data_IF_324279405274
#
_entry.id   IF_324279405274
#
_cell.length_a   1.000
_cell.length_b   1.000
_cell.length_c   1.000
_cell.angle_alpha   90.00
_cell.angle_beta   90.00
_cell.angle_gamma   90.00
#
_symmetry.space_group_name_H-M   'P 1'
#
loop_
_entity.id
_entity.type
_entity.pdbx_description
1 polymer ?
2 non-polymer ?
3 non-polymer ?
4 non-polymer ?
5 water ?
#
# COMPACT_ATOMS: atom_id res chain seq x y z
N UNK A 2 2.16 -0.54 13.55
CA UNK A 2 1.34 -0.04 12.45
C UNK A 2 0.58 -1.16 11.77
N UNK A 3 -0.58 -0.82 11.21
CA UNK A 3 -1.34 -1.72 10.36
C UNK A 3 -1.60 -1.02 9.03
N UNK A 4 -1.83 -1.83 8.00
CA UNK A 4 -2.01 -1.31 6.65
C UNK A 4 -3.36 -1.83 6.16
N UNK A 5 -4.31 -0.92 5.96
CA UNK A 5 -5.56 -1.30 5.33
C UNK A 5 -5.41 -1.28 3.83
N UNK A 6 -5.77 -2.38 3.16
CA UNK A 6 -5.77 -2.44 1.71
C UNK A 6 -7.16 -2.77 1.24
N UNK A 7 -7.73 -1.92 0.42
CA UNK A 7 -9.02 -2.20 -0.19
C UNK A 7 -8.80 -2.28 -1.68
N UNK A 8 -9.04 -3.45 -2.26
CA UNK A 8 -9.01 -3.62 -3.71
C UNK A 8 -10.38 -3.23 -4.25
N UNK A 9 -10.42 -2.17 -5.04
CA UNK A 9 -11.67 -1.56 -5.48
C UNK A 9 -11.89 -1.83 -6.96
N UNK A 10 -13.12 -2.19 -7.32
CA UNK A 10 -13.50 -2.39 -8.71
C UNK A 10 -14.46 -1.29 -9.11
N UNK A 11 -14.08 -0.53 -10.13
CA UNK A 11 -14.91 0.58 -10.59
C UNK A 11 -16.13 0.08 -11.35
N UNK A 12 -17.33 0.53 -10.95
CA UNK A 12 -18.57 0.15 -11.61
C UNK A 12 -19.35 1.37 -12.11
N UNK A 13 -18.77 2.57 -12.01
CA UNK A 13 -19.37 3.75 -12.59
C UNK A 13 -18.33 4.70 -13.16
N UNK A 14 -18.60 5.99 -13.11
CA UNK A 14 -17.69 6.97 -13.71
C UNK A 14 -16.45 7.16 -12.86
N UNK A 15 -15.30 6.98 -13.48
CA UNK A 15 -14.03 7.07 -12.76
C UNK A 15 -13.82 8.46 -12.17
N UNK A 16 -14.12 9.50 -12.95
CA UNK A 16 -13.93 10.86 -12.46
C UNK A 16 -14.79 11.15 -11.24
N UNK A 17 -16.05 10.74 -11.26
CA UNK A 17 -16.88 11.02 -10.09
C UNK A 17 -16.44 10.19 -8.90
N UNK A 18 -16.13 8.91 -9.12
CA UNK A 18 -15.56 8.12 -8.03
C UNK A 18 -14.40 8.86 -7.39
N UNK A 19 -13.46 9.32 -8.21
CA UNK A 19 -12.27 9.97 -7.66
C UNK A 19 -12.63 11.27 -6.95
N UNK A 20 -13.57 12.04 -7.49
CA UNK A 20 -13.94 13.27 -6.79
C UNK A 20 -14.62 12.96 -5.46
N UNK A 21 -15.53 11.99 -5.42
CA UNK A 21 -16.16 11.62 -4.16
C UNK A 21 -15.19 10.96 -3.19
N UNK A 22 -14.14 10.31 -3.69
CA UNK A 22 -13.14 9.77 -2.78
C UNK A 22 -12.31 10.87 -2.12
N UNK A 23 -12.24 12.04 -2.74
CA UNK A 23 -11.58 13.18 -2.12
C UNK A 23 -12.12 13.44 -0.72
N UNK A 24 -13.45 13.39 -0.57
CA UNK A 24 -14.07 13.65 0.72
C UNK A 24 -13.73 12.57 1.74
N UNK A 25 -13.53 11.34 1.28
CA UNK A 25 -13.16 10.27 2.20
C UNK A 25 -11.72 10.46 2.65
N UNK A 26 -10.82 10.73 1.71
CA UNK A 26 -9.44 11.00 2.09
C UNK A 26 -9.34 12.16 3.07
N UNK A 27 -10.07 13.24 2.78
CA UNK A 27 -10.05 14.40 3.67
C UNK A 27 -10.44 14.01 5.10
N UNK A 28 -11.53 13.26 5.25
CA UNK A 28 -11.98 12.92 6.59
C UNK A 28 -10.99 12.01 7.30
N UNK A 29 -10.43 11.03 6.58
CA UNK A 29 -9.40 10.18 7.17
C UNK A 29 -8.29 11.01 7.79
N UNK A 30 -7.80 12.01 7.04
CA UNK A 30 -6.66 12.79 7.50
C UNK A 30 -6.92 13.49 8.83
N UNK A 31 -8.18 13.67 9.21
CA UNK A 31 -8.54 14.25 10.50
C UNK A 31 -8.65 13.22 11.60
N UNK A 32 -8.42 11.94 11.33
CA UNK A 32 -8.74 10.95 12.35
C UNK A 32 -7.50 10.51 13.10
N UNK A 33 -7.59 10.36 14.42
CA UNK A 33 -6.42 9.94 15.19
C UNK A 33 -5.85 8.63 14.66
N UNK A 34 -4.55 8.58 14.53
CA UNK A 34 -3.86 7.36 14.17
C UNK A 34 -3.50 7.21 12.72
N UNK A 35 -4.08 8.03 11.83
CA UNK A 35 -3.72 7.91 10.42
C UNK A 35 -2.26 8.29 10.21
N UNK A 36 -1.52 7.44 9.51
CA UNK A 36 -0.15 7.79 9.10
C UNK A 36 -0.13 8.41 7.71
N UNK A 37 -0.72 7.72 6.74
CA UNK A 37 -0.69 8.14 5.35
C UNK A 37 -1.68 7.26 4.59
N UNK A 38 -2.03 7.67 3.37
CA UNK A 38 -2.81 6.83 2.48
C UNK A 38 -2.49 7.20 1.03
N UNK A 39 -2.67 6.22 0.15
CA UNK A 39 -2.66 6.46 -1.29
C UNK A 39 -3.83 5.71 -1.90
N UNK A 40 -4.55 6.37 -2.81
CA UNK A 40 -5.43 5.71 -3.75
C UNK A 40 -4.66 5.62 -5.07
N UNK A 41 -4.44 4.39 -5.55
CA UNK A 41 -3.68 4.18 -6.79
C UNK A 41 -4.57 3.42 -7.76
N UNK A 42 -4.37 3.69 -9.06
CA UNK A 42 -5.16 3.08 -10.10
C UNK A 42 -4.26 2.21 -10.97
N UNK A 43 -4.69 0.97 -11.18
CA UNK A 43 -3.90 0.03 -11.98
C UNK A 43 -3.80 0.47 -13.42
N UNK A 44 -2.59 0.36 -13.98
CA UNK A 44 -2.42 0.55 -15.42
C UNK A 44 -2.60 -0.75 -16.18
N UNK A 45 -2.74 -1.89 -15.51
CA UNK A 45 -3.04 -3.12 -16.23
C UNK A 45 -4.54 -3.25 -16.50
N UNK A 46 -5.35 -2.99 -15.49
CA UNK A 46 -6.81 -3.06 -15.59
C UNK A 46 -7.33 -1.78 -14.94
N UNK A 47 -7.75 -0.81 -15.75
CA UNK A 47 -8.07 0.49 -15.16
C UNK A 47 -9.38 0.49 -14.38
N UNK A 48 -10.09 -0.64 -14.32
CA UNK A 48 -11.22 -0.75 -13.40
C UNK A 48 -10.78 -1.14 -11.99
N UNK A 49 -9.48 -1.31 -11.75
CA UNK A 49 -8.96 -1.74 -10.45
C UNK A 49 -8.25 -0.56 -9.81
N UNK A 50 -8.64 -0.24 -8.57
CA UNK A 50 -7.87 0.66 -7.72
C UNK A 50 -7.51 -0.08 -6.45
N UNK A 51 -6.51 0.44 -5.75
CA UNK A 51 -6.25 0.04 -4.38
C UNK A 51 -6.21 1.29 -3.51
N UNK A 52 -6.98 1.28 -2.44
CA UNK A 52 -6.79 2.21 -1.35
C UNK A 52 -5.85 1.55 -0.36
N UNK A 53 -4.77 2.25 0.00
CA UNK A 53 -3.72 1.74 0.87
C UNK A 53 -3.52 2.76 1.96
N UNK A 54 -4.02 2.45 3.16
CA UNK A 54 -4.08 3.43 4.24
C UNK A 54 -3.39 2.86 5.47
N UNK A 55 -2.39 3.60 5.98
CA UNK A 55 -1.57 3.13 7.08
C UNK A 55 -1.97 3.80 8.38
N UNK A 56 -2.24 2.99 9.40
CA UNK A 56 -2.75 3.46 10.67
C UNK A 56 -1.82 2.99 11.78
N UNK A 57 -1.86 3.73 12.90
CA UNK A 57 -1.01 3.41 14.05
C UNK A 57 -1.29 2.01 14.57
N UNK A 58 -2.54 1.57 14.51
CA UNK A 58 -2.92 0.26 15.04
C UNK A 58 -4.35 -0.03 14.62
N UNK A 59 -4.78 -1.26 14.87
CA UNK A 59 -6.13 -1.66 14.49
C UNK A 59 -7.16 -0.84 15.25
N UNK A 60 -6.84 -0.49 16.50
CA UNK A 60 -7.73 0.26 17.36
C UNK A 60 -8.14 1.59 16.74
N UNK A 61 -7.17 2.38 16.27
CA UNK A 61 -7.50 3.70 15.73
C UNK A 61 -8.26 3.56 14.42
N UNK A 62 -7.91 2.55 13.62
CA UNK A 62 -8.62 2.26 12.38
C UNK A 62 -10.08 1.93 12.67
N UNK A 63 -10.32 1.03 13.63
CA UNK A 63 -11.70 0.69 14.00
C UNK A 63 -12.45 1.90 14.56
N UNK A 64 -11.78 2.71 15.38
CA UNK A 64 -12.48 3.85 15.96
C UNK A 64 -12.87 4.86 14.89
N UNK A 65 -12.01 5.08 13.88
CA UNK A 65 -12.36 6.02 12.82
C UNK A 65 -13.57 5.53 12.03
N UNK A 66 -13.59 4.24 11.67
CA UNK A 66 -14.71 3.68 10.94
C UNK A 66 -16.03 3.77 11.71
N UNK A 67 -15.99 4.00 13.02
CA UNK A 67 -17.22 4.18 13.79
C UNK A 67 -17.77 5.60 13.70
N UNK A 68 -17.11 6.52 13.00
CA UNK A 68 -17.60 7.89 12.93
C UNK A 68 -18.72 8.00 11.92
N UNK A 69 -19.87 8.56 12.29
CA UNK A 69 -20.95 8.73 11.30
C UNK A 69 -20.53 9.48 10.04
N UNK A 70 -19.72 10.53 10.17
CA UNK A 70 -19.25 11.24 8.98
C UNK A 70 -18.42 10.34 8.07
N UNK A 71 -17.58 9.47 8.65
CA UNK A 71 -16.84 8.51 7.83
C UNK A 71 -17.79 7.58 7.10
N UNK A 72 -18.81 7.07 7.79
CA UNK A 72 -19.75 6.16 7.16
C UNK A 72 -20.57 6.88 6.10
N UNK A 73 -20.89 8.15 6.34
CA UNK A 73 -21.63 8.95 5.36
C UNK A 73 -20.84 9.08 4.06
N UNK A 74 -19.55 9.41 4.17
CA UNK A 74 -18.75 9.59 2.96
C UNK A 74 -18.44 8.26 2.26
N UNK A 75 -18.26 7.17 3.01
CA UNK A 75 -18.14 5.86 2.38
C UNK A 75 -19.43 5.50 1.65
N UNK A 76 -20.57 5.77 2.27
CA UNK A 76 -21.85 5.41 1.64
C UNK A 76 -22.03 6.17 0.33
N UNK A 77 -21.42 7.34 0.18
CA UNK A 77 -21.57 8.08 -1.06
C UNK A 77 -20.80 7.43 -2.22
N UNK A 78 -19.98 6.42 -1.94
CA UNK A 78 -19.30 5.68 -3.01
C UNK A 78 -20.10 4.48 -3.50
N UNK A 79 -21.23 4.16 -2.87
CA UNK A 79 -22.04 3.02 -3.29
C UNK A 79 -22.55 3.24 -4.70
N UNK A 80 -22.42 2.22 -5.54
CA UNK A 80 -22.78 2.32 -6.93
C UNK A 80 -21.64 2.75 -7.84
N UNK A 81 -20.59 3.35 -7.29
CA UNK A 81 -19.41 3.70 -8.07
C UNK A 81 -18.32 2.66 -8.00
N UNK A 82 -18.17 1.97 -6.87
CA UNK A 82 -17.15 0.95 -6.71
C UNK A 82 -17.69 -0.20 -5.87
N UNK A 83 -17.02 -1.34 -5.98
CA UNK A 83 -17.19 -2.48 -5.09
C UNK A 83 -15.86 -2.76 -4.41
N UNK A 84 -15.91 -3.17 -3.15
CA UNK A 84 -14.70 -3.34 -2.35
C UNK A 84 -14.36 -4.77 -1.97
N UNK A 85 -13.06 -5.02 -1.81
CA UNK A 85 -12.51 -6.23 -1.20
C UNK A 85 -11.57 -5.77 -0.09
N UNK A 86 -12.10 -5.51 1.11
CA UNK A 86 -11.29 -4.90 2.16
C UNK A 86 -10.46 -5.91 2.96
N UNK A 87 -9.25 -5.51 3.30
CA UNK A 87 -8.30 -6.33 4.07
C UNK A 87 -7.52 -5.41 5.00
N UNK A 88 -7.84 -5.42 6.29
CA UNK A 88 -6.91 -4.88 7.27
C UNK A 88 -5.75 -5.86 7.39
N UNK A 89 -4.53 -5.38 7.19
CA UNK A 89 -3.38 -6.27 7.00
C UNK A 89 -2.27 -5.88 7.96
N UNK A 90 -1.47 -6.90 8.37
CA UNK A 90 -0.33 -6.66 9.27
C UNK A 90 0.95 -6.66 8.48
N UNK A 91 1.82 -5.68 8.65
CA UNK A 91 3.13 -5.73 7.98
C UNK A 91 3.93 -6.94 8.44
N UNK A 92 4.41 -7.70 7.48
CA UNK A 92 5.20 -8.89 7.72
C UNK A 92 6.66 -8.63 7.45
N UNK A 93 6.95 -7.85 6.41
CA UNK A 93 8.29 -7.36 6.13
C UNK A 93 8.17 -6.03 5.39
N UNK A 94 9.06 -5.10 5.72
CA UNK A 94 9.06 -3.83 5.04
C UNK A 94 10.48 -3.28 5.04
N UNK A 95 10.71 -2.28 4.20
CA UNK A 95 11.99 -1.62 4.17
C UNK A 95 11.92 -0.44 3.24
N UNK A 96 13.00 0.32 3.21
CA UNK A 96 13.09 1.47 2.34
C UNK A 96 14.48 1.51 1.74
N UNK A 97 14.70 2.47 0.84
CA UNK A 97 15.97 2.57 0.16
C UNK A 97 17.09 2.63 1.19
N UNK A 98 18.10 1.77 1.00
CA UNK A 98 19.28 1.72 1.86
C UNK A 98 20.51 2.31 1.16
N UNK A 99 21.50 2.68 1.97
CA UNK A 99 22.81 3.09 1.44
C UNK A 99 23.57 1.88 0.90
N UNK A 100 24.05 2.00 -0.34
CA UNK A 100 24.88 0.93 -0.90
C UNK A 100 26.10 0.66 -0.01
N UNK A 101 26.65 1.70 0.62
CA UNK A 101 27.89 1.57 1.39
C UNK A 101 27.65 1.17 2.85
N UNK A 102 26.41 0.88 3.22
CA UNK A 102 26.02 0.74 4.63
C UNK A 102 26.96 -0.18 5.40
N UNK A 103 27.27 -1.35 4.84
CA UNK A 103 28.10 -2.32 5.54
C UNK A 103 29.61 -2.04 5.48
N UNK A 104 30.05 -1.00 4.77
CA UNK A 104 31.47 -0.75 4.61
C UNK A 104 32.00 0.29 5.59
N UNK A 105 31.15 0.74 6.52
CA UNK A 105 31.63 1.57 7.63
C UNK A 105 32.13 0.71 8.79
N UNK A 106 31.60 -0.50 8.94
CA UNK A 106 31.96 -1.39 10.04
C UNK A 106 31.65 -0.74 11.38
N UNK A 107 30.56 0.03 11.42
CA UNK A 107 30.16 0.76 12.61
C UNK A 107 29.35 -0.15 13.53
N UNK B 2 6.06 9.13 -9.22
CA UNK B 2 6.19 7.85 -8.55
C UNK B 2 5.17 6.88 -9.13
N UNK B 3 5.52 5.59 -9.13
CA UNK B 3 4.59 4.52 -9.44
C UNK B 3 4.55 3.60 -8.22
N UNK B 4 3.45 2.88 -8.09
CA UNK B 4 3.24 1.98 -6.96
C UNK B 4 2.91 0.61 -7.52
N UNK B 5 3.80 -0.35 -7.27
CA UNK B 5 3.56 -1.72 -7.68
C UNK B 5 2.72 -2.41 -6.59
N UNK B 6 1.58 -2.98 -6.98
CA UNK B 6 0.72 -3.69 -6.01
C UNK B 6 0.48 -5.10 -6.54
N UNK B 7 0.88 -6.11 -5.77
CA UNK B 7 0.64 -7.50 -6.14
C UNK B 7 -0.22 -8.15 -5.07
N UNK B 8 -1.44 -8.54 -5.45
CA UNK B 8 -2.29 -9.32 -4.55
C UNK B 8 -1.85 -10.78 -4.62
N UNK B 9 -1.29 -11.30 -3.54
CA UNK B 9 -0.74 -12.65 -3.50
C UNK B 9 -1.71 -13.60 -2.84
N UNK B 10 -1.79 -14.81 -3.36
CA UNK B 10 -2.53 -15.91 -2.77
C UNK B 10 -1.54 -16.95 -2.29
N UNK B 11 -1.50 -17.19 -0.98
CA UNK B 11 -0.59 -18.17 -0.41
C UNK B 11 -1.09 -19.57 -0.73
N UNK B 12 -0.26 -20.37 -1.40
CA UNK B 12 -0.57 -21.77 -1.68
C UNK B 12 0.40 -22.73 -1.02
N UNK B 13 1.40 -22.24 -0.29
CA UNK B 13 2.32 -23.10 0.42
C UNK B 13 2.46 -22.66 1.87
N UNK B 14 3.60 -22.97 2.44
CA UNK B 14 3.85 -22.65 3.84
C UNK B 14 4.05 -21.16 4.02
N UNK B 15 3.34 -20.58 4.99
CA UNK B 15 3.43 -19.15 5.25
C UNK B 15 4.84 -18.76 5.69
N UNK B 16 5.40 -19.48 6.66
CA UNK B 16 6.71 -19.12 7.18
C UNK B 16 7.79 -19.25 6.11
N UNK B 17 7.73 -20.31 5.30
CA UNK B 17 8.70 -20.45 4.22
C UNK B 17 8.56 -19.32 3.22
N UNK B 18 7.32 -18.99 2.84
CA UNK B 18 7.13 -17.89 1.91
C UNK B 18 7.71 -16.60 2.46
N UNK B 19 7.43 -16.30 3.72
CA UNK B 19 7.88 -15.03 4.30
C UNK B 19 9.41 -14.97 4.42
N UNK B 20 10.06 -16.07 4.80
CA UNK B 20 11.52 -16.01 4.90
C UNK B 20 12.14 -15.81 3.51
N UNK B 21 11.61 -16.49 2.50
CA UNK B 21 12.12 -16.29 1.14
C UNK B 21 11.85 -14.87 0.64
N UNK B 22 10.71 -14.28 1.00
CA UNK B 22 10.44 -12.92 0.55
C UNK B 22 11.46 -11.95 1.12
N UNK B 23 12.01 -12.26 2.30
CA UNK B 23 13.01 -11.40 2.93
C UNK B 23 14.16 -11.11 1.99
N UNK B 24 14.64 -12.14 1.28
CA UNK B 24 15.74 -11.94 0.34
C UNK B 24 15.32 -11.07 -0.84
N UNK B 25 14.05 -11.13 -1.24
CA UNK B 25 13.57 -10.24 -2.29
C UNK B 25 13.62 -8.79 -1.80
N UNK B 26 13.05 -8.53 -0.61
CA UNK B 26 13.07 -7.18 -0.07
C UNK B 26 14.47 -6.66 0.20
N UNK B 27 15.36 -7.53 0.70
CA UNK B 27 16.74 -7.11 0.91
C UNK B 27 17.35 -6.61 -0.40
N UNK B 28 17.12 -7.34 -1.50
CA UNK B 28 17.74 -6.96 -2.76
C UNK B 28 17.18 -5.63 -3.26
N UNK B 29 15.85 -5.51 -3.22
CA UNK B 29 15.19 -4.28 -3.64
C UNK B 29 15.74 -3.05 -2.94
N UNK B 30 16.25 -3.21 -1.71
CA UNK B 30 16.63 -2.04 -0.93
C UNK B 30 17.80 -1.26 -1.53
N UNK B 31 18.64 -1.87 -2.37
CA UNK B 31 19.65 -1.09 -3.07
C UNK B 31 19.43 -1.04 -4.58
N UNK B 32 18.25 -1.42 -5.06
CA UNK B 32 17.96 -1.23 -6.47
C UNK B 32 17.66 0.25 -6.72
N UNK B 33 18.28 0.87 -7.73
CA UNK B 33 18.01 2.29 -7.97
C UNK B 33 16.53 2.53 -8.23
N UNK B 34 16.03 3.63 -7.67
CA UNK B 34 14.63 3.99 -7.86
C UNK B 34 13.68 3.46 -6.83
N UNK B 35 14.08 2.50 -6.00
CA UNK B 35 13.17 1.98 -4.99
C UNK B 35 13.05 2.96 -3.82
N UNK B 36 11.82 3.30 -3.45
CA UNK B 36 11.53 4.21 -2.35
C UNK B 36 11.28 3.43 -1.06
N UNK B 37 10.26 2.59 -1.06
CA UNK B 37 9.99 1.72 0.08
C UNK B 37 9.07 0.60 -0.36
N UNK B 38 8.97 -0.44 0.47
CA UNK B 38 8.11 -1.56 0.13
C UNK B 38 7.57 -2.16 1.42
N UNK B 39 6.44 -2.85 1.31
CA UNK B 39 5.86 -3.56 2.44
C UNK B 39 5.17 -4.81 1.94
N UNK B 40 5.41 -5.91 2.65
CA UNK B 40 4.60 -7.10 2.48
C UNK B 40 3.66 -7.17 3.68
N UNK B 41 2.35 -7.17 3.41
CA UNK B 41 1.35 -7.19 4.47
C UNK B 41 0.45 -8.39 4.27
N UNK B 42 -0.02 -8.95 5.38
CA UNK B 42 -0.88 -10.14 5.38
C UNK B 42 -2.25 -9.78 5.94
N UNK B 43 -3.30 -10.11 5.19
CA UNK B 43 -4.66 -9.85 5.64
C UNK B 43 -4.99 -10.59 6.94
N UNK B 44 -5.63 -9.87 7.87
CA UNK B 44 -6.22 -10.53 9.03
C UNK B 44 -7.59 -11.13 8.73
N UNK B 45 -8.22 -10.75 7.62
CA UNK B 45 -9.53 -11.30 7.29
C UNK B 45 -9.40 -12.68 6.67
N UNK B 46 -8.46 -12.85 5.75
CA UNK B 46 -8.23 -14.10 5.03
C UNK B 46 -6.71 -14.26 4.98
N UNK B 47 -6.17 -15.15 5.81
CA UNK B 47 -4.72 -15.16 5.97
C UNK B 47 -4.00 -15.78 4.79
N UNK B 48 -4.72 -16.32 3.80
CA UNK B 48 -4.07 -16.66 2.54
C UNK B 48 -3.84 -15.45 1.66
N UNK B 49 -4.29 -14.26 2.05
CA UNK B 49 -4.16 -13.07 1.22
C UNK B 49 -3.02 -12.21 1.73
N UNK B 50 -2.02 -11.97 0.89
CA UNK B 50 -1.00 -10.96 1.15
C UNK B 50 -1.05 -9.89 0.05
N UNK B 51 -0.42 -8.74 0.33
CA UNK B 51 -0.15 -7.73 -0.68
C UNK B 51 1.32 -7.36 -0.62
N UNK B 52 2.00 -7.41 -1.78
CA UNK B 52 3.33 -6.85 -1.95
C UNK B 52 3.17 -5.47 -2.58
N UNK B 53 3.61 -4.44 -1.86
CA UNK B 53 3.36 -3.05 -2.26
C UNK B 53 4.71 -2.34 -2.29
N UNK B 54 5.06 -1.77 -3.44
CA UNK B 54 6.37 -1.15 -3.59
C UNK B 54 6.24 0.17 -4.34
N UNK B 55 6.80 1.23 -3.77
CA UNK B 55 6.82 2.53 -4.43
C UNK B 55 8.15 2.73 -5.12
N UNK B 56 8.09 3.11 -6.41
CA UNK B 56 9.28 3.35 -7.23
C UNK B 56 9.27 4.78 -7.75
N UNK B 57 10.47 5.33 -7.99
CA UNK B 57 10.58 6.69 -8.50
C UNK B 57 9.81 6.87 -9.78
N UNK B 58 9.86 5.87 -10.65
CA UNK B 58 9.19 5.97 -11.94
C UNK B 58 9.09 4.58 -12.53
N UNK B 59 8.48 4.51 -13.70
CA UNK B 59 8.30 3.26 -14.40
C UNK B 59 9.62 2.68 -14.90
N UNK B 60 10.55 3.54 -15.29
CA UNK B 60 11.81 3.07 -15.87
C UNK B 60 12.67 2.36 -14.83
N UNK B 61 12.72 2.88 -13.60
CA UNK B 61 13.51 2.23 -12.57
C UNK B 61 12.88 0.92 -12.14
N UNK B 62 11.55 0.88 -12.05
CA UNK B 62 10.86 -0.38 -11.79
C UNK B 62 11.18 -1.40 -12.87
N UNK B 63 11.16 -0.97 -14.14
CA UNK B 63 11.46 -1.88 -15.25
C UNK B 63 12.87 -2.42 -15.16
N UNK B 64 13.84 -1.55 -14.85
CA UNK B 64 15.24 -1.98 -14.84
C UNK B 64 15.53 -2.91 -13.67
N UNK B 65 14.87 -2.69 -12.52
CA UNK B 65 15.06 -3.57 -11.38
C UNK B 65 14.49 -4.96 -11.66
N UNK B 66 13.29 -5.00 -12.24
CA UNK B 66 12.65 -6.26 -12.57
C UNK B 66 13.54 -7.15 -13.45
N UNK B 67 14.32 -6.55 -14.35
CA UNK B 67 15.11 -7.34 -15.29
C UNK B 67 16.41 -7.88 -14.70
N UNK B 68 16.80 -7.45 -13.51
CA UNK B 68 18.11 -7.84 -12.98
C UNK B 68 18.12 -9.31 -12.62
N UNK B 69 18.99 -10.12 -13.23
CA UNK B 69 18.94 -11.57 -13.01
C UNK B 69 18.87 -12.00 -11.56
N UNK B 70 19.66 -11.39 -10.66
CA UNK B 70 19.66 -11.83 -9.27
C UNK B 70 18.35 -11.49 -8.59
N UNK B 71 17.77 -10.33 -8.89
CA UNK B 71 16.42 -10.04 -8.39
C UNK B 71 15.42 -11.09 -8.87
N UNK B 72 15.45 -11.40 -10.17
CA UNK B 72 14.51 -12.40 -10.70
C UNK B 72 14.74 -13.77 -10.07
N UNK B 73 16.00 -14.11 -9.74
CA UNK B 73 16.26 -15.37 -9.08
C UNK B 73 15.58 -15.44 -7.70
N UNK B 74 15.72 -14.38 -6.89
CA UNK B 74 15.05 -14.40 -5.60
C UNK B 74 13.55 -14.37 -5.74
N UNK B 75 13.04 -13.66 -6.76
CA UNK B 75 11.60 -13.66 -7.02
C UNK B 75 11.10 -15.03 -7.45
N UNK B 76 11.83 -15.70 -8.33
CA UNK B 76 11.43 -17.03 -8.79
C UNK B 76 11.41 -18.04 -7.65
N UNK B 77 12.20 -17.82 -6.60
CA UNK B 77 12.19 -18.74 -5.46
C UNK B 77 10.88 -18.72 -4.71
N UNK B 78 9.98 -17.78 -5.02
CA UNK B 78 8.66 -17.76 -4.40
C UNK B 78 7.62 -18.50 -5.24
N UNK B 79 7.91 -18.81 -6.50
CA UNK B 79 6.97 -19.59 -7.29
C UNK B 79 6.76 -20.94 -6.63
N UNK B 80 5.50 -21.40 -6.63
CA UNK B 80 5.13 -22.57 -5.86
C UNK B 80 4.71 -22.31 -4.43
N UNK B 81 4.97 -21.11 -3.90
CA UNK B 81 4.48 -20.74 -2.58
C UNK B 81 3.34 -19.75 -2.64
N UNK B 82 3.22 -18.99 -3.74
CA UNK B 82 2.21 -17.96 -3.90
C UNK B 82 1.81 -17.90 -5.35
N UNK B 83 0.58 -17.42 -5.59
CA UNK B 83 0.13 -16.95 -6.90
C UNK B 83 -0.03 -15.45 -6.82
N UNK B 84 0.24 -14.77 -7.94
CA UNK B 84 0.28 -13.31 -7.96
C UNK B 84 -0.77 -12.75 -8.89
N UNK B 85 -1.32 -11.60 -8.51
CA UNK B 85 -2.16 -10.77 -9.38
C UNK B 85 -1.56 -9.36 -9.36
N UNK B 86 -0.53 -9.11 -10.17
CA UNK B 86 0.24 -7.87 -10.07
C UNK B 86 -0.38 -6.71 -10.84
N UNK B 87 -0.20 -5.51 -10.30
CA UNK B 87 -0.75 -4.28 -10.90
C UNK B 87 0.28 -3.15 -10.73
N UNK B 88 0.91 -2.73 -11.83
CA UNK B 88 1.67 -1.49 -11.80
C UNK B 88 0.67 -0.35 -11.82
N UNK B 89 0.69 0.52 -10.81
CA UNK B 89 -0.41 1.45 -10.58
C UNK B 89 0.12 2.86 -10.39
N UNK B 90 -0.74 3.85 -10.69
CA UNK B 90 -0.42 5.27 -10.56
C UNK B 90 -1.15 5.90 -9.40
N UNK B 91 -0.47 6.69 -8.57
CA UNK B 91 -1.18 7.44 -7.53
C UNK B 91 -2.18 8.39 -8.15
N UNK B 92 -3.37 8.46 -7.54
CA UNK B 92 -4.45 9.31 -8.02
C UNK B 92 -4.82 10.35 -6.98
N UNK B 93 -4.80 9.97 -5.71
CA UNK B 93 -4.95 10.89 -4.60
C UNK B 93 -4.08 10.34 -3.49
N UNK B 94 -3.56 11.25 -2.68
CA UNK B 94 -2.57 10.83 -1.72
C UNK B 94 -2.65 11.73 -0.50
N UNK B 95 -2.57 11.12 0.68
CA UNK B 95 -2.37 11.87 1.90
C UNK B 95 -0.98 11.60 2.41
N UNK B 96 -0.04 12.49 2.12
CA UNK B 96 1.35 12.29 2.51
C UNK B 96 1.48 12.40 4.03
N UNK B 97 2.36 11.57 4.60
CA UNK B 97 2.57 11.57 6.04
C UNK B 97 2.87 12.97 6.56
N UNK B 98 3.81 13.66 5.91
CA UNK B 98 4.17 14.99 6.39
C UNK B 98 2.98 15.92 6.37
N UNK B 99 2.10 15.77 5.37
CA UNK B 99 0.96 16.66 5.25
C UNK B 99 -0.12 16.30 6.26
N UNK B 100 -0.30 15.00 6.53
CA UNK B 100 -1.24 14.60 7.58
C UNK B 100 -0.80 15.20 8.90
N UNK B 101 0.48 15.03 9.25
CA UNK B 101 1.01 15.59 10.48
C UNK B 101 0.84 17.11 10.50
N UNK B 102 1.18 17.76 9.38
CA UNK B 102 1.14 19.22 9.34
C UNK B 102 -0.27 19.75 9.60
N UNK B 103 -1.29 19.16 8.96
CA UNK B 103 -2.65 19.65 9.18
C UNK B 103 -3.07 19.49 10.63
N UNK B 104 -2.64 18.40 11.27
CA UNK B 104 -2.94 18.20 12.70
C UNK B 104 -2.29 19.28 13.55
N UNK B 105 -0.97 19.47 13.39
CA UNK B 105 -0.34 20.41 14.30
C UNK B 105 -0.72 21.85 13.97
N UNK B 106 -1.12 22.13 12.72
CA UNK B 106 -1.59 23.49 12.43
C UNK B 106 -2.93 23.76 13.11
N UNK B 107 -3.86 22.80 13.01
CA UNK B 107 -5.15 23.01 13.65
C UNK B 107 -4.99 23.17 15.14
N UNK B 108 -4.12 22.35 15.76
CA UNK B 108 -3.94 22.42 17.19
C UNK B 108 -3.16 23.63 17.65
N UNK B 109 -2.19 24.09 16.86
CA UNK B 109 -1.33 25.19 17.30
C UNK B 109 -1.65 26.52 16.65
N UNK B 110 -2.58 26.57 15.69
CA UNK B 110 -2.99 27.88 15.18
C UNK B 110 -3.91 28.58 16.18
N UNK B 111 -4.76 27.82 16.87
CA UNK B 111 -5.65 28.38 17.89
C UNK B 111 -6.75 29.24 17.25
N UNK B 112 -7.31 28.72 16.15
CA UNK B 112 -8.52 29.27 15.55
C UNK B 112 -9.69 29.19 16.53
#
# INVERSE_FOLDING_TARGET
MAVVFVNKLTLIGDAEEFESRYEAVGAFMETQPGLVRYSLVRSTKDDSVYFNIAEWDDEDTFRKALAEPEFRRRLDALTGLIKGEPHLSLPVRQGRAAQVLENLYFQGHHHHHH
MAVVFVNKLTLIGDAEEFESRYEAVGAFMETQPGLVRYSLVRSTKDDSVYFNIAEWDDEDTFRKALAEPEFRRRLDALTGLIKGEPHLSLPVRQGRAAQVLENLYFQGHHHHHH
#
